data_IF_844171245516
#
_entry.id   IF_844171245516
#
_cell.length_a   1.000
_cell.length_b   1.000
_cell.length_c   1.000
_cell.angle_alpha   90.00
_cell.angle_beta   90.00
_cell.angle_gamma   90.00
#
_symmetry.space_group_name_H-M   'P 1'
#
loop_
_entity.id
_entity.type
_entity.pdbx_description
1 polymer ?
#
# COMPACT_ATOMS: atom_id res chain seq x y z
N UNK A 1 5.24 -11.76 -15.89
CA UNK A 1 5.46 -11.12 -14.44
C UNK A 1 5.24 -12.66 -13.18
N UNK A 2 6.80 -13.11 -12.68
CA UNK A 2 6.59 -14.15 -12.03
C UNK A 2 5.86 -14.10 -10.57
N UNK A 3 5.74 -15.28 -9.97
CA UNK A 3 5.45 -15.83 -8.54
C UNK A 3 6.56 -15.96 -8.02
N UNK A 4 6.60 -15.25 -6.63
CA UNK A 4 7.87 -15.10 -5.80
C UNK A 4 7.26 -15.77 -4.44
N UNK A 5 8.03 -16.49 -3.75
CA UNK A 5 7.59 -17.43 -2.37
C UNK A 5 9.11 -16.91 -1.66
N UNK A 6 8.38 -16.46 -0.45
CA UNK A 6 9.86 -15.80 0.78
C UNK A 6 9.53 -16.33 1.99
N UNK A 7 10.10 -17.14 3.03
CA UNK A 7 10.04 -17.56 4.18
C UNK A 7 9.78 -16.42 5.05
N UNK A 8 8.66 -16.67 5.63
CA UNK A 8 8.10 -14.92 6.43
C UNK A 8 9.02 -14.60 7.25
N UNK A 9 9.87 -15.44 8.04
CA UNK A 9 10.64 -15.32 9.16
C UNK A 9 11.79 -14.78 9.14
N UNK A 10 12.33 -15.24 8.17
CA UNK A 10 14.14 -15.77 7.31
C UNK A 10 14.32 -14.72 6.73
N UNK A 11 12.95 -14.15 5.67
CA UNK A 11 12.87 -13.08 4.60
C UNK A 11 13.72 -13.81 3.49
N UNK A 12 14.10 -15.32 3.53
CA UNK A 12 14.70 -15.49 2.00
C UNK A 12 13.65 -16.26 1.54
N UNK A 13 14.25 -16.01 0.25
CA UNK A 13 13.65 -16.66 -1.27
C UNK A 13 13.28 -18.02 -0.93
N UNK A 14 12.38 -18.43 -1.16
CA UNK A 14 12.17 -20.21 -0.91
C UNK A 14 11.96 -20.42 -2.42
N UNK A 15 11.24 -19.86 -3.10
CA UNK A 15 11.12 -19.68 -5.08
C UNK A 15 11.04 -18.42 -5.48
N UNK A 16 11.48 -18.29 -6.82
CA UNK A 16 10.80 -17.41 -7.81
C UNK A 16 10.58 -18.81 -8.93
N UNK A 17 9.01 -18.49 -9.48
CA UNK A 17 8.58 -18.76 -11.08
C UNK A 17 8.40 -17.84 -11.77
N UNK A 18 8.33 -18.61 -13.07
CA UNK A 18 8.76 -17.96 -14.40
C UNK A 18 7.02 -17.40 -14.77
N UNK A 19 6.33 -17.63 -14.05
CA UNK A 19 4.97 -17.78 -14.03
C UNK A 19 3.87 -17.38 -13.24
N UNK A 20 2.61 -16.95 -12.90
CA UNK A 20 2.34 -16.83 -12.00
C UNK A 20 0.59 -17.99 -11.84
N UNK A 21 0.80 -18.93 -12.98
CA UNK A 21 -0.50 -19.83 -12.99
C UNK A 21 -0.61 -20.37 -11.94
N UNK A 22 -2.26 -20.78 -11.64
CA UNK A 22 -2.72 -21.75 -10.36
C UNK A 22 -1.91 -23.20 -10.43
N UNK A 23 -2.19 -23.59 -11.71
CA UNK A 23 -1.28 -24.94 -12.57
C UNK A 23 0.28 -24.86 -11.85
N UNK A 24 1.12 -23.87 -12.09
CA UNK A 24 2.44 -24.26 -12.14
C UNK A 24 2.89 -23.53 -10.82
N UNK A 25 2.26 -22.82 -9.50
CA UNK A 25 2.48 -22.65 -8.52
C UNK A 25 1.68 -23.84 -7.85
N UNK A 26 0.81 -24.63 -7.84
CA UNK A 26 0.41 -26.23 -7.32
C UNK A 26 1.51 -27.15 -7.07
N UNK A 27 1.46 -27.22 -8.56
CA UNK A 27 2.72 -28.41 -9.21
C UNK A 27 3.69 -28.30 -8.57
N UNK A 28 4.47 -26.72 -8.30
CA UNK A 28 5.29 -26.63 -7.25
C UNK A 28 5.49 -27.23 -6.09
N UNK A 29 4.53 -26.67 -4.94
CA UNK A 29 4.31 -27.37 -4.14
C UNK A 29 3.60 -28.73 -3.41
N UNK A 30 3.11 -29.27 -4.81
CA UNK A 30 2.89 -30.77 -4.78
C UNK A 30 3.84 -32.00 -4.80
N UNK A 31 4.84 -31.20 -5.61
CA UNK A 31 5.97 -31.64 -6.32
C UNK A 31 7.32 -32.00 -4.95
N UNK A 32 7.26 -31.24 -4.65
CA UNK A 32 8.49 -30.66 -3.75
C UNK A 32 8.27 -30.54 -2.25
N UNK A 33 7.01 -30.40 -1.89
CA UNK A 33 6.21 -31.06 -0.48
C UNK A 33 5.36 -31.94 -0.14
N UNK A 34 6.07 -32.36 1.05
CA UNK A 34 4.77 -34.00 1.48
C UNK A 34 3.25 -32.97 1.60
N UNK A 35 2.58 -34.08 2.37
CA UNK A 35 1.42 -33.78 2.66
C UNK A 35 1.48 -33.31 4.33
N UNK A 36 2.17 -33.69 4.84
CA UNK A 36 2.86 -33.44 6.26
C UNK A 36 3.82 -31.76 5.98
N UNK A 37 4.43 -31.57 5.27
CA UNK A 37 5.24 -30.42 5.54
C UNK A 37 4.13 -29.40 5.15
N UNK A 38 2.94 -29.95 4.15
CA UNK A 38 2.62 -28.54 3.65
C UNK A 38 1.15 -28.74 4.96
N UNK A 39 1.13 -29.52 6.01
CA UNK A 39 0.07 -29.66 6.73
C UNK A 39 0.64 -28.46 7.95
N UNK A 40 1.90 -28.45 8.20
CA UNK A 40 2.90 -28.00 9.40
C UNK A 40 2.64 -26.56 8.88
N UNK A 41 2.30 -25.91 7.70
CA UNK A 41 2.53 -24.62 7.60
C UNK A 41 1.76 -23.64 8.13
N UNK A 42 1.66 -22.97 9.12
CA UNK A 42 0.38 -22.31 10.54
C UNK A 42 0.17 -21.13 9.32
N UNK A 43 0.64 -20.21 8.45
CA UNK A 43 0.26 -18.98 8.41
C UNK A 43 0.21 -18.76 6.67
N UNK A 44 -0.26 -18.48 5.59
CA UNK A 44 0.03 -17.92 4.24
C UNK A 44 -0.19 -16.52 4.53
N UNK A 45 0.69 -15.65 3.95
CA UNK A 45 0.50 -14.10 3.76
C UNK A 45 0.45 -13.87 2.38
N UNK A 46 -0.30 -13.10 1.59
CA UNK A 46 -0.63 -13.08 -0.11
C UNK A 46 -1.42 -12.22 -0.70
N UNK A 47 -0.97 -11.81 -1.32
CA UNK A 47 -1.73 -10.52 -2.41
C UNK A 47 -3.16 -11.03 -2.18
N UNK A 48 -3.53 -10.24 -2.71
CA UNK A 48 -5.43 -9.89 -2.64
C UNK A 48 -5.96 -10.48 -4.16
N UNK A 49 -4.80 -11.06 -4.79
CA UNK A 49 -5.63 -11.91 -5.66
C UNK A 49 -6.38 -13.14 -5.67
N UNK A 50 -7.98 -12.72 -5.78
CA UNK A 50 -8.65 -14.22 -5.28
C UNK A 50 -8.56 -15.72 -5.99
N UNK A 51 -7.60 -15.63 -7.13
CA UNK A 51 -7.24 -16.77 -7.41
C UNK A 51 -6.32 -17.64 -7.00
N UNK A 52 -5.76 -16.92 -6.07
CA UNK A 52 -4.65 -17.54 -5.09
C UNK A 52 -5.71 -18.20 -3.73
N UNK A 53 -6.71 -17.58 -3.39
CA UNK A 53 -7.54 -17.82 -2.45
C UNK A 53 -8.42 -18.93 -2.74
N UNK A 54 -8.82 -19.46 -4.20
CA UNK A 54 -9.17 -20.90 -4.56
C UNK A 54 -9.16 -22.05 -4.38
N UNK A 55 -6.97 -22.13 -4.39
CA UNK A 55 -6.50 -23.36 -4.03
C UNK A 55 -5.36 -23.40 -2.92
N UNK A 56 -5.33 -22.30 -1.79
CA UNK A 56 -4.35 -21.94 -0.95
C UNK A 56 -4.41 -23.23 0.02
N UNK A 57 -5.72 -23.61 0.16
CA UNK A 57 -6.23 -24.65 1.53
C UNK A 57 -6.26 -25.97 0.82
N UNK A 58 -5.82 -26.20 -0.63
CA UNK A 58 -5.62 -27.20 -0.83
C UNK A 58 -4.33 -27.35 -0.81
N UNK A 59 -3.38 -26.69 -0.75
CA UNK A 59 -2.08 -26.54 -0.69
C UNK A 59 -1.34 -26.53 0.75
N UNK A 60 -2.16 -25.78 1.94
CA UNK A 60 -1.76 -25.45 3.12
C UNK A 60 -3.46 -25.58 3.92
N UNK A 61 -3.57 -26.99 4.19
CA UNK A 61 -5.24 -27.18 4.65
C UNK A 61 -5.45 -26.77 5.72
N UNK A 62 -3.90 -26.56 6.70
CA UNK A 62 -4.62 -25.97 8.32
C UNK A 62 -3.80 -24.68 8.37
N UNK A 63 -3.39 -24.00 6.98
CA UNK A 63 -2.61 -22.32 7.35
C UNK A 63 -4.08 -21.39 7.59
N UNK A 64 -3.38 -19.94 8.24
CA UNK A 64 -4.49 -19.34 8.33
C UNK A 64 -3.91 -18.15 7.35
N UNK A 65 -5.19 -17.91 6.50
CA UNK A 65 -4.60 -16.61 5.59
C UNK A 65 -4.58 -15.94 5.94
N UNK A 66 -3.68 -14.58 5.68
CA UNK A 66 -3.66 -13.04 6.32
C UNK A 66 -3.22 -12.43 4.68
N UNK A 67 -3.69 -11.35 4.76
CA UNK A 67 -3.39 -9.81 3.18
C UNK A 67 -2.17 -9.46 3.75
N UNK A 68 -1.15 -10.02 2.84
CA UNK A 68 -0.54 -8.78 2.60
C UNK A 68 -0.92 -7.26 2.86
N UNK A 69 -0.17 -6.88 3.90
CA UNK A 69 -0.34 -5.54 4.57
C UNK A 69 0.01 -4.39 3.78
N UNK A 70 0.77 -4.87 2.77
CA UNK A 70 1.31 -3.84 1.71
C UNK A 70 0.35 -3.53 0.72
N UNK A 71 -0.19 -4.48 0.15
CA UNK A 71 -1.49 -4.54 -0.75
C UNK A 71 -2.71 -3.42 -0.24
N UNK A 72 -2.70 -3.75 1.08
CA UNK A 72 -3.57 -2.86 1.15
C UNK A 72 -3.00 -1.10 1.82
N UNK A 73 -2.17 -0.83 2.05
CA UNK A 73 -1.68 0.42 1.71
C UNK A 73 -1.54 1.02 0.89
N UNK A 74 -0.87 0.23 0.08
CA UNK A 74 -1.01 0.73 -1.70
C UNK A 74 -2.02 0.89 -1.89
N UNK A 75 -3.00 0.33 -1.69
CA UNK A 75 -4.51 0.66 -2.47
C UNK A 75 -5.05 1.44 -1.93
N UNK A 76 -4.65 1.81 -0.48
CA UNK A 76 -5.11 2.80 0.14
C UNK A 76 -4.94 4.22 -0.02
N UNK A 77 -3.76 4.24 -0.63
CA UNK A 77 -2.63 5.07 -1.05
C UNK A 77 -3.48 5.51 -2.08
N UNK A 78 -3.29 4.72 -3.14
CA UNK A 78 -3.90 4.94 -4.79
C UNK A 78 -5.47 5.71 -4.46
N UNK A 79 -6.26 5.25 -3.73
CA UNK A 79 -7.62 5.82 -3.82
C UNK A 79 -7.36 7.31 -3.18
N UNK A 80 -6.53 7.57 -2.03
CA UNK A 80 -6.30 8.88 -1.24
C UNK A 80 -5.91 9.74 -3.10
N UNK A 81 -4.81 9.32 -3.33
CA UNK A 81 -4.18 9.66 -4.79
C UNK A 81 -5.68 10.36 -5.96
N UNK A 82 -6.01 9.47 -6.22
CA UNK A 82 -7.90 9.85 -7.28
C UNK A 82 -8.55 10.67 -6.36
N UNK A 83 -8.99 10.77 -5.25
CA UNK A 83 -9.67 12.02 -4.38
C UNK A 83 -9.33 13.29 -4.55
N UNK A 84 -7.56 13.25 -4.35
CA UNK A 84 -6.76 14.33 -3.98
C UNK A 84 -6.95 15.11 -5.82
N UNK A 85 -6.40 14.14 -7.01
CA UNK A 85 -6.62 14.04 -8.48
C UNK A 85 -7.98 15.10 -8.85
N UNK A 86 -8.94 14.46 -7.97
CA UNK A 86 -10.42 15.00 -8.34
C UNK A 86 -11.18 16.48 -7.49
N UNK A 87 -10.02 16.63 -6.06
CA UNK A 87 -10.37 17.89 -5.62
C UNK A 87 -9.14 18.39 -6.69
N UNK A 88 -8.09 18.40 -6.70
CA UNK A 88 -7.15 19.40 -7.77
C UNK A 88 -7.71 19.93 -8.75
N UNK A 89 -8.55 19.28 -9.67
CA UNK A 89 -9.39 19.56 -10.96
C UNK A 89 -10.25 20.25 -10.66
N UNK A 90 -10.88 20.96 -9.48
CA UNK A 90 -11.83 21.96 -8.94
C UNK A 90 -11.12 23.34 -8.69
N UNK A 91 -10.20 23.44 -8.64
CA UNK A 91 -9.27 24.46 -8.16
C UNK A 91 -8.61 25.56 -9.11
N UNK A 92 -8.28 26.27 -8.65
CA UNK A 92 -7.71 27.27 -9.61
C UNK A 92 -5.80 27.23 -9.20
N UNK A 93 -5.76 27.36 -10.61
CA UNK A 93 -4.33 26.47 -11.33
C UNK A 93 -3.20 27.71 -10.39
N UNK A 94 -3.78 28.77 -9.76
CA UNK A 94 -2.80 29.93 -8.98
C UNK A 94 -3.20 29.70 -7.66
N UNK A 95 -4.17 29.21 -7.23
CA UNK A 95 -4.52 29.30 -5.64
C UNK A 95 -3.45 28.28 -4.87
N UNK A 96 -3.07 28.30 -3.53
CA UNK A 96 -2.20 27.96 -2.72
C UNK A 96 -2.69 26.34 -2.72
N UNK A 97 -3.69 25.75 -2.55
CA UNK A 97 -4.28 24.51 -2.18
C UNK A 97 -4.00 23.79 -3.88
N UNK A 98 -3.85 24.27 -4.89
CA UNK A 98 -4.02 23.74 -6.40
C UNK A 98 -2.08 23.78 -5.74
N UNK A 99 -1.04 24.45 -6.28
CA UNK A 99 0.13 24.24 -5.49
C UNK A 99 0.44 22.92 -4.97
N UNK A 100 -0.21 23.12 -3.47
CA UNK A 100 -0.16 22.04 -2.49
C UNK A 100 -0.16 20.76 -2.94
N UNK A 101 -1.44 20.36 -3.72
CA UNK A 101 -2.13 19.77 -3.77
C UNK A 101 -1.58 18.62 -5.33
N UNK A 102 -1.09 19.68 -6.23
CA UNK A 102 0.04 18.93 -6.80
C UNK A 102 1.15 19.05 -6.96
N UNK A 103 2.23 19.59 -6.21
CA UNK A 103 3.73 20.20 -6.22
C UNK A 103 4.28 19.15 -4.85
N UNK A 104 3.37 19.29 -4.17
CA UNK A 104 3.75 18.78 -3.07
C UNK A 104 3.20 17.29 -2.04
N UNK A 105 2.32 16.83 -3.32
CA UNK A 105 1.43 15.90 -3.13
C UNK A 105 2.00 14.47 -2.27
N UNK A 106 3.67 14.30 -1.90
CA UNK A 106 3.88 13.12 -1.79
C UNK A 106 4.39 13.49 0.08
N UNK A 107 3.81 14.94 0.37
CA UNK A 107 3.50 15.15 1.72
C UNK A 107 2.10 14.04 2.73
N UNK A 108 1.54 14.11 1.41
CA UNK A 108 -0.30 13.72 2.44
C UNK A 108 0.69 12.09 2.07
N UNK A 109 1.86 11.38 1.85
CA UNK A 109 2.46 10.06 1.97
C UNK A 109 3.07 9.59 2.80
N UNK A 110 3.60 10.90 3.46
CA UNK A 110 4.33 10.99 4.91
C UNK A 110 3.79 10.38 5.86
N UNK A 111 4.87 9.03 6.54
CA UNK A 111 3.88 9.01 7.92
C UNK A 111 3.93 9.96 9.11
N UNK A 112 5.32 10.96 9.34
CA UNK A 112 5.48 11.99 10.13
C UNK A 112 5.53 12.81 9.29
N UNK A 113 5.11 13.76 9.37
CA UNK A 113 5.32 14.74 8.88
C UNK A 113 5.88 16.20 9.80
N UNK A 114 6.50 16.84 9.58
CA UNK A 114 7.37 17.88 10.03
C UNK A 114 6.51 18.69 10.59
N UNK A 115 6.07 19.27 11.98
CA UNK A 115 5.06 19.94 12.36
C UNK A 115 5.91 21.10 12.91
N UNK A 116 7.12 21.12 13.29
CA UNK A 116 7.77 21.81 13.85
C UNK A 116 8.77 22.97 13.34
N UNK A 117 9.59 22.31 12.33
CA UNK A 117 10.66 23.29 11.14
C UNK A 117 10.05 23.91 10.13
N UNK A 118 9.77 24.86 10.14
CA UNK A 118 9.50 25.07 9.00
C UNK A 118 10.59 25.56 7.95
N UNK A 119 10.49 25.12 6.82
CA UNK A 119 11.80 24.99 5.62
C UNK A 119 10.98 25.80 4.34
N UNK A 120 11.77 26.45 3.16
CA UNK A 120 11.14 26.64 1.56
C UNK A 120 11.07 25.54 1.25
N UNK A 121 9.06 25.79 0.90
CA UNK A 121 8.40 24.85 0.07
C UNK A 121 8.60 25.06 -1.16
N UNK A 122 9.06 24.59 -2.02
CA UNK A 122 9.62 25.06 -3.53
C UNK A 122 8.43 25.19 -4.49
N UNK A 123 7.26 23.80 -4.48
CA UNK A 123 6.03 23.80 -4.44
C UNK A 123 4.82 24.97 -4.72
N UNK A 124 4.98 25.42 -2.91
CA UNK A 124 4.10 26.85 -2.86
C UNK A 124 4.66 27.87 -2.77
N UNK A 125 6.27 27.88 -2.76
CA UNK A 125 7.14 29.35 -3.35
C UNK A 125 6.82 29.97 -1.60
N UNK A 126 6.62 29.46 -0.60
CA UNK A 126 6.88 30.01 0.80
C UNK A 126 7.30 29.40 1.81
N UNK A 127 8.24 29.92 2.85
CA UNK A 127 8.56 29.08 4.03
C UNK A 127 7.18 28.49 4.66
N UNK A 128 7.60 27.27 5.08
CA UNK A 128 5.90 26.89 5.90
C UNK A 128 6.31 25.41 6.26
N UNK A 129 5.46 24.89 7.45
CA UNK A 129 5.80 23.36 7.91
C UNK A 129 5.44 22.41 6.75
N UNK A 130 5.50 21.01 7.18
CA UNK A 130 5.28 20.41 6.12
C UNK A 130 3.71 19.95 6.49
N UNK A 131 3.04 20.18 8.23
CA UNK A 131 2.40 20.07 8.49
C UNK A 131 0.95 21.15 8.34
N UNK A 132 1.67 22.36 7.81
CA UNK A 132 0.88 23.52 7.62
C UNK A 132 0.32 23.08 6.02
N UNK A 133 1.49 23.00 5.21
CA UNK A 133 1.19 22.43 3.58
C UNK A 133 0.14 21.43 3.30
N UNK A 134 0.22 20.52 4.62
CA UNK A 134 -1.07 19.36 4.27
C UNK A 134 -2.45 19.86 5.02
N UNK A 135 -2.25 20.63 5.98
CA UNK A 135 -3.65 21.63 6.22
C UNK A 135 -4.16 22.24 5.49
N UNK A 136 -3.67 23.44 4.59
CA UNK A 136 -3.79 24.10 3.20
C UNK A 136 -4.50 22.73 2.21
N UNK A 137 -3.87 21.72 1.53
CA UNK A 137 -4.63 20.72 1.19
C UNK A 137 -5.55 20.37 1.55
N UNK A 138 -5.58 19.75 2.91
CA UNK A 138 -7.18 19.17 3.58
C UNK A 138 -7.91 19.90 3.87
N UNK A 139 -7.69 20.82 4.48
CA UNK A 139 -8.99 21.70 5.23
C UNK A 139 -9.74 22.24 4.01
N UNK A 140 -9.46 22.47 2.20
CA UNK A 140 -10.55 22.92 1.49
C UNK A 140 -11.39 21.56 0.83
N UNK A 141 -10.78 20.49 1.22
CA UNK A 141 -11.92 19.57 0.72
C UNK A 141 -12.31 18.28 1.70
N UNK A 142 -13.49 18.61 2.22
CA UNK A 142 -13.90 17.12 3.44
C UNK A 142 -13.44 16.07 3.44
N UNK A 143 -13.99 15.26 2.03
CA UNK A 143 -13.78 13.98 1.77
C UNK A 143 -12.19 13.47 1.22
N UNK A 144 -11.45 14.57 1.02
CA UNK A 144 -10.16 14.95 0.60
C UNK A 144 -9.27 14.51 2.29
N UNK A 145 -9.77 15.10 3.09
CA UNK A 145 -9.44 15.27 4.66
C UNK A 145 -9.84 13.92 5.46
N UNK A 146 -10.86 13.42 5.35
CA UNK A 146 -11.18 11.88 5.85
C UNK A 146 -10.51 10.56 5.04
N UNK A 147 -9.88 11.01 3.72
CA UNK A 147 -9.05 10.03 3.12
C UNK A 147 -7.62 9.95 3.73
N UNK A 148 -7.11 11.14 3.97
CA UNK A 148 -5.70 10.92 4.13
C UNK A 148 -5.68 11.15 5.85
N UNK A 149 -6.68 11.27 6.52
CA UNK A 149 -6.39 11.06 8.05
C UNK A 149 -6.72 9.11 8.00
N UNK A 150 -7.52 8.41 7.89
CA UNK A 150 -8.07 7.21 7.20
C UNK A 150 -6.72 6.38 6.72
N UNK A 151 -6.08 7.06 6.04
CA UNK A 151 -4.58 6.43 5.29
C UNK A 151 -3.13 6.70 6.30
N UNK A 152 -3.42 7.85 6.90
CA UNK A 152 -2.28 7.89 7.75
C UNK A 152 -2.20 7.48 9.15
N UNK A 153 -3.28 6.53 9.69
CA UNK A 153 -3.84 6.05 10.80
C UNK A 153 -3.36 4.77 10.25
N UNK A 154 -3.17 3.90 9.20
CA UNK A 154 -3.34 3.00 8.46
C UNK A 154 -1.81 2.52 8.11
N UNK A 155 -1.32 3.68 8.25
CA UNK A 155 0.21 3.48 7.76
C UNK A 155 1.49 3.11 9.28
N UNK A 156 0.61 3.70 10.35
CA UNK A 156 1.64 3.51 11.92
C UNK A 156 1.04 1.92 12.40
N UNK A 157 0.12 1.41 11.72
CA UNK A 157 0.05 -0.09 11.82
C UNK A 157 0.82 -1.24 11.35
#
# INVERSE_FOLDING_TARGET
>A
MSFICIDADTHKSVKVLSDRLNRTIKQFFLSQYSTAERAAVQRVIMDMNASYQAFVHELFPNAELIIDRFHIIQLMGRRMDTIRTQCLKQLDKHSREYKVLKSLWRLFHKANPDAQKSRYLFGLNEYSTEQNAIDIGTDTFPAFKTAYETTSISTML
#
